data_IF_726366811704
#
_entry.id   IF_726366811704
#
_cell.length_a   1.000
_cell.length_b   1.000
_cell.length_c   1.000
_cell.angle_alpha   90.00
_cell.angle_beta   90.00
_cell.angle_gamma   90.00
#
_symmetry.space_group_name_H-M   'P 1'
#
loop_
_entity.id
_entity.type
_entity.pdbx_description
1 polymer ?
#
# COMPACT_ATOMS: atom_id res chain seq x y z
N UNK A 1 21.76 10.77 7.10
CA UNK A 1 21.72 10.20 9.03
C UNK A 1 22.68 10.63 9.90
N UNK A 2 23.83 10.96 9.84
CA UNK A 2 24.17 12.10 10.89
C UNK A 2 23.54 12.97 10.81
N UNK A 3 23.72 13.63 10.51
CA UNK A 3 22.40 15.25 10.46
C UNK A 3 21.48 14.97 10.90
N UNK A 4 20.38 13.71 11.18
CA UNK A 4 19.22 13.73 11.46
C UNK A 4 19.26 12.94 12.87
N UNK A 5 20.36 12.02 13.55
CA UNK A 5 20.45 11.57 14.70
C UNK A 5 20.72 13.05 15.63
N UNK A 6 21.64 14.16 15.01
CA UNK A 6 22.39 15.18 15.55
C UNK A 6 20.89 15.96 15.95
N UNK A 7 20.44 16.56 15.14
CA UNK A 7 18.52 17.47 15.41
C UNK A 7 18.37 16.46 16.42
N UNK A 8 17.85 14.78 16.56
CA UNK A 8 17.33 14.54 17.34
C UNK A 8 17.52 14.50 19.25
N UNK A 9 18.76 14.12 18.64
CA UNK A 9 19.67 14.54 20.24
C UNK A 9 19.98 15.97 20.84
N UNK A 10 19.64 17.17 20.14
CA UNK A 10 19.80 18.55 20.32
C UNK A 10 21.85 18.45 20.31
N UNK A 11 22.31 17.93 19.39
CA UNK A 11 23.73 17.29 19.70
C UNK A 11 24.76 17.74 18.06
N UNK A 12 25.64 18.06 17.86
CA UNK A 12 26.64 17.90 16.58
C UNK A 12 26.35 16.80 16.08
N UNK A 13 26.62 17.05 14.70
CA UNK A 13 27.09 15.53 13.90
C UNK A 13 28.67 14.65 14.21
N UNK A 14 29.56 15.77 14.94
CA UNK A 14 30.83 14.74 15.41
C UNK A 14 30.72 14.14 16.73
N UNK A 15 29.80 14.26 17.51
CA UNK A 15 29.09 14.27 19.21
C UNK A 15 28.72 12.94 18.76
N UNK A 16 27.66 13.14 17.33
CA UNK A 16 26.82 11.67 17.06
C UNK A 16 27.58 10.48 16.58
N UNK A 17 28.27 11.22 15.36
CA UNK A 17 29.34 10.08 14.58
C UNK A 17 30.60 9.78 15.62
N UNK A 18 30.79 9.79 16.59
CA UNK A 18 31.59 9.48 17.49
C UNK A 18 31.44 8.58 18.33
N UNK A 19 29.47 8.80 18.87
CA UNK A 19 28.65 7.78 19.66
C UNK A 19 29.13 7.00 19.55
N UNK A 20 28.34 6.54 17.84
CA UNK A 20 28.16 5.31 17.20
C UNK A 20 29.10 4.16 16.41
N UNK A 21 29.83 5.25 15.99
CA UNK A 21 31.22 4.62 15.73
C UNK A 21 31.82 3.21 16.19
N UNK A 22 31.61 2.40 15.24
CA UNK A 22 32.01 1.33 15.64
C UNK A 22 33.17 0.19 14.46
N UNK A 23 34.27 -0.41 14.81
CA UNK A 23 35.22 -1.41 13.95
C UNK A 23 34.28 -2.76 13.69
N UNK A 24 33.95 -3.50 12.82
CA UNK A 24 33.43 -4.33 12.47
C UNK A 24 34.18 -5.41 11.95
N UNK A 25 34.76 -6.59 11.92
CA UNK A 25 35.21 -7.17 10.71
C UNK A 25 34.54 -7.72 9.99
N UNK A 26 35.14 -7.39 8.53
CA UNK A 26 34.30 -7.85 7.48
C UNK A 26 35.42 -9.31 7.06
N UNK A 27 34.71 -9.96 5.82
CA UNK A 27 35.45 -11.30 5.30
C UNK A 27 37.18 -10.28 4.50
N UNK A 28 36.69 -8.80 3.94
CA UNK A 28 37.66 -8.29 3.86
C UNK A 28 38.18 -7.33 3.93
N UNK A 29 38.58 -7.25 5.83
CA UNK A 29 39.26 -6.86 6.87
C UNK A 29 38.39 -6.60 7.68
N UNK A 30 38.50 -5.37 8.38
CA UNK A 30 37.87 -4.29 9.49
C UNK A 30 37.49 -2.88 8.28
N UNK A 31 36.40 -2.72 9.00
CA UNK A 31 35.47 -1.75 8.49
C UNK A 31 34.85 -0.87 9.64
N UNK A 32 35.33 0.68 9.48
CA UNK A 32 34.57 1.58 10.72
C UNK A 32 32.92 1.53 9.68
N UNK A 33 32.07 1.36 11.09
CA UNK A 33 30.32 1.76 10.89
C UNK A 33 29.57 2.48 11.55
N UNK A 34 28.74 2.57 11.83
CA UNK A 34 28.04 3.18 12.82
C UNK A 34 26.31 2.23 12.70
N UNK A 35 26.77 2.03 14.52
CA UNK A 35 26.45 1.00 15.05
C UNK A 35 25.44 1.37 16.63
N UNK A 36 24.21 0.78 16.61
CA UNK A 36 23.51 0.72 17.62
C UNK A 36 23.42 -0.54 18.42
N UNK A 37 23.35 -0.61 19.28
CA UNK A 37 22.84 -2.36 20.15
C UNK A 37 21.52 -2.13 21.15
N UNK A 38 20.90 -2.49 21.30
CA UNK A 38 19.44 -2.22 22.79
C UNK A 38 19.73 -3.95 22.67
N UNK A 39 20.36 -3.66 24.11
CA UNK A 39 19.85 -5.51 25.05
C UNK A 39 18.51 -5.33 25.16
N UNK A 40 18.19 -6.38 25.11
CA UNK A 40 16.80 -7.20 25.17
C UNK A 40 16.69 -8.27 26.11
N UNK A 41 15.79 -8.47 27.11
CA UNK A 41 15.76 -8.85 28.39
C UNK A 41 15.05 -10.21 28.04
N UNK A 42 15.39 -11.66 29.07
CA UNK A 42 15.03 -12.43 28.60
C UNK A 42 16.07 -13.89 27.94
N UNK A 43 17.02 -13.35 27.66
CA UNK A 43 18.18 -13.56 26.56
C UNK A 43 17.84 -13.38 25.38
N UNK A 44 16.90 -12.53 24.65
CA UNK A 44 16.62 -12.37 23.23
C UNK A 44 17.67 -11.91 22.98
N UNK A 45 18.23 -12.23 21.12
CA UNK A 45 19.22 -11.58 20.50
C UNK A 45 18.90 -9.61 20.39
N UNK A 46 19.89 -9.22 21.02
CA UNK A 46 19.83 -8.02 20.66
C UNK A 46 19.63 -6.86 19.49
N UNK A 47 18.86 -6.32 19.02
CA UNK A 47 18.57 -5.36 18.04
C UNK A 47 19.67 -4.30 17.98
N UNK A 48 20.38 -4.92 16.27
CA UNK A 48 21.53 -4.20 16.27
C UNK A 48 21.05 -3.73 14.71
N UNK A 49 21.08 -2.18 14.89
CA UNK A 49 21.36 -1.26 13.84
C UNK A 49 22.20 -0.78 13.17
N UNK A 50 22.55 -1.31 11.94
CA UNK A 50 24.00 -1.06 11.47
C UNK A 50 23.88 0.13 9.77
N UNK A 51 24.37 1.34 10.26
CA UNK A 51 24.78 1.77 8.65
C UNK A 51 25.94 1.54 8.53
N UNK A 52 26.28 1.41 7.44
CA UNK A 52 27.98 1.08 6.68
C UNK A 52 28.18 -0.10 6.93
N UNK A 53 29.59 -0.39 6.81
CA UNK A 53 30.53 -1.63 7.14
C UNK A 53 29.93 -3.13 6.03
N UNK A 54 29.70 -2.19 5.00
CA UNK A 54 29.09 -3.08 3.57
C UNK A 54 30.44 -2.89 2.73
N UNK A 55 31.14 -3.84 2.10
CA UNK A 55 32.60 -3.40 1.28
C UNK A 55 31.68 -3.47 0.09
N UNK A 56 32.19 -1.94 -0.76
CA UNK A 56 31.42 -1.52 -1.62
C UNK A 56 32.79 -1.94 -2.79
N UNK A 57 32.96 -3.70 -3.14
CA UNK A 57 34.16 -3.83 -4.17
C UNK A 57 33.04 -4.58 -4.96
N UNK A 58 33.20 -3.88 -6.80
CA UNK A 58 32.74 -5.06 -7.29
C UNK A 58 33.11 -6.61 -7.53
N UNK A 59 32.48 -7.36 -7.58
CA UNK A 59 32.80 -8.54 -7.89
C UNK A 59 32.35 -8.79 -9.40
N UNK A 60 33.11 -9.40 -10.09
CA UNK A 60 33.12 -9.19 -11.59
C UNK A 60 32.34 -10.63 -12.21
N UNK A 61 32.51 -11.78 -11.18
CA UNK A 61 32.05 -13.78 -11.17
C UNK A 61 30.94 -13.57 -10.43
N UNK A 62 29.90 -12.24 -10.05
CA UNK A 62 29.22 -12.73 -9.05
C UNK A 62 27.61 -13.62 -9.78
N UNK A 63 27.44 -14.46 -9.04
CA UNK A 63 26.27 -15.69 -9.67
C UNK A 63 24.92 -14.81 -9.45
N UNK A 64 24.24 -14.28 -10.39
CA UNK A 64 22.93 -13.57 -10.35
C UNK A 64 21.73 -14.64 -10.23
N UNK A 65 21.56 -14.93 -9.02
CA UNK A 65 20.46 -15.42 -8.75
C UNK A 65 19.43 -14.74 -8.93
N UNK A 66 18.41 -14.73 -10.25
CA UNK A 66 17.45 -14.17 -10.81
C UNK A 66 16.35 -14.69 -9.65
N UNK A 67 15.52 -13.84 -8.52
CA UNK A 67 14.87 -14.46 -7.70
C UNK A 67 13.39 -14.35 -8.40
N UNK A 68 12.80 -15.79 -8.59
CA UNK A 68 11.32 -15.59 -9.37
C UNK A 68 10.40 -14.67 -8.30
N UNK A 69 9.91 -13.62 -9.06
CA UNK A 69 9.14 -12.82 -8.75
C UNK A 69 8.33 -13.27 -7.47
N UNK A 70 7.77 -13.40 -6.14
CA UNK A 70 6.86 -13.75 -5.09
C UNK A 70 5.81 -13.27 -6.07
N UNK A 71 4.68 -14.21 -6.63
CA UNK A 71 3.81 -13.81 -7.22
C UNK A 71 2.96 -14.07 -5.89
N UNK A 72 3.14 -12.93 -4.59
CA UNK A 72 2.05 -13.11 -4.14
C UNK A 72 0.80 -13.07 -4.80
N UNK A 73 -0.44 -13.93 -4.32
CA UNK A 73 -1.76 -13.87 -4.77
C UNK A 73 -2.19 -12.53 -4.32
N UNK A 74 -2.29 -11.76 -5.18
CA UNK A 74 -2.90 -9.95 -5.14
C UNK A 74 -4.15 -10.16 -4.89
N UNK A 75 -4.26 -10.13 -3.37
CA UNK A 75 -5.99 -9.51 -3.43
C UNK A 75 -6.83 -8.80 -4.08
N UNK A 76 -6.25 -8.59 -5.34
CA UNK A 76 -6.89 -7.56 -5.75
C UNK A 76 -7.84 -8.17 -7.45
N UNK A 77 -7.80 -9.03 -7.58
CA UNK A 77 -8.84 -9.45 -8.41
C UNK A 77 -10.15 -9.30 -8.47
N UNK A 78 -10.75 -8.52 -7.49
CA UNK A 78 -12.12 -8.10 -6.78
C UNK A 78 -12.89 -7.71 -7.79
N UNK A 79 -12.38 -7.06 -9.22
CA UNK A 79 -13.44 -6.57 -10.13
C UNK A 79 -13.77 -7.87 -10.50
N UNK A 80 -12.78 -8.70 -11.03
CA UNK A 80 -12.86 -10.06 -11.70
C UNK A 80 -14.06 -10.68 -11.04
N UNK A 81 -13.47 -10.84 -9.95
CA UNK A 81 -14.86 -11.87 -9.38
C UNK A 81 -16.14 -11.14 -9.19
N UNK A 82 -16.68 -9.58 -8.92
CA UNK A 82 -17.38 -9.68 -9.36
C UNK A 82 -18.12 -9.71 -10.82
N UNK A 83 -17.18 -9.38 -11.39
CA UNK A 83 -17.98 -9.63 -12.83
C UNK A 83 -18.29 -11.39 -13.37
N UNK A 84 -17.98 -12.04 -12.55
CA UNK A 84 -17.93 -13.40 -13.11
C UNK A 84 -19.37 -13.83 -11.51
N UNK A 85 -19.66 -12.90 -10.55
CA UNK A 85 -20.59 -13.28 -9.89
C UNK A 85 -21.69 -12.94 -10.92
N UNK A 86 -21.91 -12.00 -12.12
CA UNK A 86 -22.39 -12.02 -12.99
C UNK A 86 -24.61 -11.64 -12.67
N UNK A 87 -23.61 -10.49 -11.35
CA UNK A 87 -24.89 -9.76 -10.71
C UNK A 87 -24.68 -8.44 -10.96
N UNK A 88 -25.91 -7.38 -10.98
CA UNK A 88 -25.86 -6.43 -10.70
C UNK A 88 -25.89 -5.88 -9.25
N UNK A 89 -25.22 -4.94 -8.91
CA UNK A 89 -24.80 -4.57 -7.62
C UNK A 89 -25.83 -3.57 -6.41
N UNK A 90 -26.50 -3.15 -7.47
CA UNK A 90 -27.56 -2.77 -7.33
C UNK A 90 -28.82 -2.98 -7.07
N UNK A 91 -29.44 -4.10 -8.59
CA UNK A 91 -30.83 -4.07 -8.45
C UNK A 91 -30.47 -6.05 -8.60
N UNK A 92 -29.44 -7.01 -8.49
CA UNK A 92 -29.10 -8.19 -8.74
C UNK A 92 -29.77 -8.34 -10.06
N UNK A 93 -29.89 -7.77 -11.04
CA UNK A 93 -30.10 -8.28 -12.31
C UNK A 93 -29.02 -8.74 -13.17
N UNK A 94 -28.77 -9.81 -13.94
CA UNK A 94 -28.36 -10.77 -14.21
C UNK A 94 -28.02 -10.26 -15.84
N UNK A 95 -28.85 -9.60 -16.23
CA UNK A 95 -28.69 -9.46 -17.58
C UNK A 95 -27.95 -7.81 -18.22
N UNK A 96 -27.62 -8.18 -18.99
CA UNK A 96 -26.58 -6.71 -19.43
C UNK A 96 -25.68 -6.19 -18.93
N UNK A 97 -24.37 -7.22 -18.12
CA UNK A 97 -23.98 -6.50 -17.01
C UNK A 97 -22.92 -5.45 -17.63
N UNK A 98 -22.71 -4.08 -17.36
CA UNK A 98 -21.92 -3.19 -17.63
C UNK A 98 -20.73 -2.77 -16.27
N UNK A 99 -20.05 -2.13 -16.76
CA UNK A 99 -19.22 -1.68 -15.56
C UNK A 99 -18.98 -0.13 -15.70
N UNK A 100 -20.29 0.19 -14.34
CA UNK A 100 -20.18 1.98 -14.10
C UNK A 100 -18.48 2.46 -13.77
N UNK A 101 -17.97 3.44 -14.27
CA UNK A 101 -16.52 4.06 -13.64
C UNK A 101 -17.11 5.29 -13.07
N UNK A 102 -16.05 5.92 -12.23
CA UNK A 102 -16.02 7.09 -11.52
C UNK A 102 -14.11 7.33 -11.79
N UNK A 103 -14.01 9.14 -12.10
CA UNK A 103 -12.47 9.45 -11.98
C UNK A 103 -12.22 9.20 -10.64
N UNK A 104 -12.86 10.11 -9.81
CA UNK A 104 -12.44 10.18 -8.51
C UNK A 104 -13.33 10.02 -7.41
N UNK A 105 -12.88 9.09 -6.24
CA UNK A 105 -14.00 8.29 -5.33
C UNK A 105 -14.22 9.82 -4.10
N UNK A 106 -13.70 10.99 -4.96
CA UNK A 106 -13.91 12.40 -3.83
C UNK A 106 -15.45 13.31 -4.65
N UNK A 107 -15.66 12.47 -6.18
CA UNK A 107 -16.92 12.93 -6.79
C UNK A 107 -17.70 12.65 -6.53
N UNK A 108 -17.81 11.63 -5.27
CA UNK A 108 -18.89 10.72 -4.56
C UNK A 108 -19.69 12.11 -4.00
N UNK A 109 -18.66 13.32 -2.78
CA UNK A 109 -19.21 14.09 -2.03
C UNK A 109 -19.29 15.24 -2.84
N UNK A 110 -20.31 15.10 -3.09
CA UNK A 110 -20.84 16.94 -3.90
C UNK A 110 -21.54 17.11 -2.17
N UNK A 111 -21.07 18.62 -1.93
CA UNK A 111 -21.83 19.51 -1.24
C UNK A 111 -22.96 19.74 -1.94
N UNK A 112 -24.26 19.98 -1.01
CA UNK A 112 -25.65 20.19 -1.25
C UNK A 112 -26.41 19.03 -2.09
N UNK A 113 -26.28 18.01 -2.21
CA UNK A 113 -27.44 16.69 -2.73
C UNK A 113 -28.17 16.38 -0.68
N UNK A 114 -29.71 16.35 -1.15
CA UNK A 114 -30.14 16.16 0.28
C UNK A 114 -30.19 14.78 0.62
N UNK A 115 -30.18 13.62 0.04
CA UNK A 115 -29.86 12.44 0.20
C UNK A 115 -29.21 11.75 -1.74
N UNK A 116 -28.06 10.73 -0.95
CA UNK A 116 -26.85 10.36 -1.57
C UNK A 116 -27.84 9.26 -2.06
N UNK A 117 -27.54 8.98 -3.49
CA UNK A 117 -28.20 7.91 -4.35
C UNK A 117 -27.62 6.42 -3.87
N UNK A 118 -28.29 5.05 -3.59
CA UNK A 118 -27.34 4.08 -3.15
C UNK A 118 -26.47 3.53 -4.15
N UNK A 119 -25.92 3.84 -5.29
CA UNK A 119 -25.02 3.63 -6.42
C UNK A 119 -23.71 3.76 -5.27
N UNK A 120 -24.11 5.40 -4.65
CA UNK A 120 -22.98 6.25 -4.43
C UNK A 120 -22.81 5.73 -3.00
N UNK A 121 -23.77 5.42 -2.04
CA UNK A 121 -23.18 5.06 -0.93
C UNK A 121 -22.21 4.11 -0.97
N UNK A 122 -22.96 2.69 -2.11
CA UNK A 122 -22.46 1.44 -2.16
C UNK A 122 -20.77 1.76 -2.78
N UNK A 123 -20.08 2.79 -3.26
CA UNK A 123 -19.17 2.66 -4.16
C UNK A 123 -18.41 3.75 -2.78
N UNK A 124 -18.54 4.53 -2.05
CA UNK A 124 -18.19 4.72 -0.80
C UNK A 124 -17.56 3.69 -0.14
N UNK A 125 -18.91 3.33 0.83
CA UNK A 125 -18.74 1.83 1.32
C UNK A 125 -17.58 1.00 0.82
N UNK A 126 -17.40 0.61 -0.22
CA UNK A 126 -16.52 0.13 -1.05
C UNK A 126 -15.05 0.45 -1.56
N UNK A 127 -14.98 2.10 -1.52
CA UNK A 127 -13.85 2.63 -1.47
C UNK A 127 -13.45 2.25 -3.02
N UNK A 128 -13.94 1.44 -4.03
CA UNK A 128 -13.69 1.77 -5.58
C UNK A 128 -14.42 2.35 -6.39
N UNK A 129 -13.52 2.72 -7.60
CA UNK A 129 -13.93 3.34 -8.57
C UNK A 129 -14.66 2.60 -9.51
N UNK A 130 -15.03 1.28 -9.39
CA UNK A 130 -16.10 0.83 -10.28
C UNK A 130 -17.19 -0.20 -9.75
N UNK A 131 -18.42 0.21 -10.39
CA UNK A 131 -20.21 -0.24 -10.04
C UNK A 131 -20.30 -1.44 -10.93
N UNK A 132 -20.35 -2.90 -10.76
CA UNK A 132 -21.28 -3.38 -11.46
C UNK A 132 -22.68 -3.50 -11.72
N UNK A 133 -22.90 -3.30 -13.06
CA UNK A 133 -24.39 -2.66 -13.06
C UNK A 133 -25.12 -3.35 -14.21
N UNK A 134 -26.57 -3.56 -14.51
CA UNK A 134 -27.17 -3.74 -15.34
C UNK A 134 -27.38 -2.77 -16.49
N UNK A 135 -27.74 -2.57 -17.75
CA UNK A 135 -27.89 -1.83 -18.56
C UNK A 135 -28.75 -0.63 -17.46
N UNK A 136 -29.88 -0.91 -17.61
CA UNK A 136 -31.22 0.07 -16.58
C UNK A 136 -30.47 0.79 -15.17
N UNK A 137 -29.99 0.27 -14.62
CA UNK A 137 -29.14 1.20 -13.12
C UNK A 137 -28.00 1.70 -14.09
N UNK A 138 -27.11 1.02 -15.37
CA UNK A 138 -26.35 2.06 -15.58
C UNK A 138 -26.67 3.24 -16.47
N UNK A 139 -27.89 3.30 -17.29
CA UNK A 139 -28.83 4.37 -17.46
C UNK A 139 -29.13 5.42 -16.72
N UNK A 140 -29.78 4.91 -15.22
CA UNK A 140 -30.32 5.52 -14.74
C UNK A 140 -28.72 6.66 -13.53
N UNK A 141 -27.64 5.86 -13.50
CA UNK A 141 -27.22 6.70 -12.85
C UNK A 141 -26.46 7.75 -13.88
N UNK A 142 -26.15 7.58 -15.33
CA UNK A 142 -26.01 8.80 -15.81
C UNK A 142 -27.04 9.49 -15.99
N UNK A 143 -28.04 9.92 -15.87
CA UNK A 143 -29.33 10.59 -15.55
C UNK A 143 -29.30 11.10 -14.39
N UNK A 144 -28.80 10.53 -13.46
CA UNK A 144 -28.65 11.21 -11.92
C UNK A 144 -29.73 11.08 -10.77
N UNK A 145 -30.93 9.55 -11.54
CA UNK A 145 -31.76 9.36 -11.15
C UNK A 145 -31.75 8.64 -10.18
N UNK A 146 -32.19 8.53 -8.66
CA UNK A 146 -32.50 7.60 -7.98
C UNK A 146 -32.61 6.54 -7.91
N UNK A 147 -31.31 5.17 -8.05
CA UNK A 147 -31.63 4.18 -8.24
C UNK A 147 -31.85 3.69 -7.26
N UNK A 148 -33.27 3.66 -7.06
CA UNK A 148 -33.98 2.90 -5.73
C UNK A 148 -34.32 1.37 -6.04
N UNK A 149 -33.76 1.21 -4.39
CA UNK A 149 -33.92 -0.62 -4.51
C UNK A 149 -35.61 -0.98 -4.23
N UNK A 150 -35.76 -1.57 -5.12
CA UNK A 150 -36.89 -1.94 -5.49
C UNK A 150 -36.59 -3.54 -4.53
N UNK A 151 -36.71 -3.66 -3.60
CA UNK A 151 -36.87 -4.69 -2.48
C UNK A 151 -38.01 -5.15 -2.49
N UNK A 152 -38.24 -6.43 -3.04
CA UNK A 152 -39.37 -7.23 -2.97
C UNK A 152 -39.17 -8.28 -1.90
#
# INVERSE_FOLDING_TARGET
MLKTLAAKHKSSVRKMARKYKASIDTPDGPRTCFQVTVQRDRGRKPLVARFGGIPLKRQRTAVIADLKPIMATVRRNELIHRLLAGQCELCEGRIGLQVHHIRKLADLDKPGRPERPSWVHLMAKRRRKTLVVCETCHQDIHAGRATATTRK
#
